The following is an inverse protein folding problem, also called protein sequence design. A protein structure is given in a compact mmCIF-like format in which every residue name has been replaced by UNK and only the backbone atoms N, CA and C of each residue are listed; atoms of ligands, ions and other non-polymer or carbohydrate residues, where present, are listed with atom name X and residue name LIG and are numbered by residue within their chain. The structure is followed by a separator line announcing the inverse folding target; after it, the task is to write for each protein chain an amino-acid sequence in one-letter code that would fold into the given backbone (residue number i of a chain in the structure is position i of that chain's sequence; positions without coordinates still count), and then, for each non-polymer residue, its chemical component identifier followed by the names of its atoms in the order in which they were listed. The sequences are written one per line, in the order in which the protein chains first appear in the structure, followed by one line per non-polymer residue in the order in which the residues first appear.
data_IF_967952736041
#
_entry.id   IF_967952736041
#
_cell.length_a   1.000
_cell.length_b   1.000
_cell.length_c   1.000
_cell.angle_alpha   90.00
_cell.angle_beta   90.00
_cell.angle_gamma   90.00
#
_symmetry.space_group_name_H-M   'P 1'
#
loop_
_entity.id
_entity.type
_entity.pdbx_description
1 polymer ?
#
# COMPACT_ATOMS: atom_id res chain seq x y z
N UNK A 1 -26.78 10.80 -8.72
CA UNK A 1 -26.03 11.58 -8.83
C UNK A 1 -25.45 11.59 -7.22
N UNK A 2 -23.89 11.55 -7.82
CA UNK A 2 -22.57 11.24 -6.53
C UNK A 2 -22.63 12.32 -6.07
N UNK A 3 -23.05 12.61 -4.51
CA UNK A 3 -22.66 13.78 -3.49
C UNK A 3 -20.60 13.60 -3.36
N UNK A 4 -20.01 14.66 -4.38
CA UNK A 4 -18.92 14.67 -4.30
C UNK A 4 -18.58 15.56 -3.63
N UNK A 5 -17.88 15.66 -2.36
CA UNK A 5 -17.27 16.79 -1.50
C UNK A 5 -16.22 17.11 -1.83
N UNK A 6 -15.13 16.99 -3.29
CA UNK A 6 -14.42 17.83 -3.52
C UNK A 6 -13.45 16.85 -4.78
N UNK A 7 -13.14 17.34 -4.78
CA UNK A 7 -11.74 17.35 -6.08
C UNK A 7 -11.05 15.82 -5.99
N UNK A 8 -10.60 15.49 -4.53
CA UNK A 8 -10.59 13.96 -4.25
C UNK A 8 -11.50 12.86 -4.61
N UNK A 9 -12.32 13.08 -4.80
CA UNK A 9 -13.87 12.01 -4.66
C UNK A 9 -13.99 11.90 -6.01
N UNK A 10 -14.20 13.14 -6.75
CA UNK A 10 -14.02 13.02 -8.35
C UNK A 10 -13.30 12.71 -8.73
N UNK A 11 -11.74 12.57 -8.52
CA UNK A 11 -10.23 11.78 -8.83
C UNK A 11 -10.32 10.86 -9.09
N UNK A 12 -10.85 10.53 -7.55
CA UNK A 12 -10.96 8.57 -7.37
C UNK A 12 -12.05 8.56 -8.24
N UNK A 13 -13.26 8.66 -8.56
CA UNK A 13 -14.13 7.93 -8.96
C UNK A 13 -13.88 8.16 -10.54
N UNK A 14 -13.59 8.64 -11.26
CA UNK A 14 -13.51 8.95 -12.93
C UNK A 14 -11.94 7.93 -12.61
N UNK A 15 -11.12 7.97 -12.04
CA UNK A 15 -9.93 6.92 -12.54
C UNK A 15 -10.38 5.67 -12.16
N UNK A 16 -11.19 5.06 -11.14
CA UNK A 16 -11.66 3.53 -11.48
C UNK A 16 -13.00 3.27 -12.42
N UNK A 17 -13.07 4.51 -13.54
CA UNK A 17 -13.62 4.39 -14.63
C UNK A 17 -12.81 4.05 -15.71
N UNK A 18 -11.42 4.05 -15.56
CA UNK A 18 -10.63 4.02 -16.56
C UNK A 18 -9.91 2.32 -16.21
N UNK A 19 -10.00 1.34 -17.33
CA UNK A 19 -10.13 -0.15 -17.28
C UNK A 19 -8.23 -0.32 -17.12
N UNK A 20 -8.49 -1.20 -16.09
CA UNK A 20 -6.59 -1.72 -15.45
C UNK A 20 -6.22 -0.58 -14.25
N UNK A 21 -6.52 0.22 -14.16
CA UNK A 21 -6.23 1.38 -13.11
C UNK A 21 -6.68 0.48 -11.64
N UNK A 22 -5.59 0.46 -10.79
CA UNK A 22 -5.94 0.23 -9.36
C UNK A 22 -6.21 1.00 -8.37
N UNK A 23 -7.21 0.50 -7.43
CA UNK A 23 -7.98 0.95 -6.36
C UNK A 23 -7.05 1.97 -5.30
N UNK A 24 -6.24 0.90 -4.45
CA UNK A 24 -5.41 1.37 -4.02
C UNK A 24 -3.97 1.79 -4.68
N UNK A 25 -3.91 2.10 -5.76
CA UNK A 25 -3.03 2.76 -5.79
C UNK A 25 -3.43 4.43 -6.64
N UNK A 26 -4.61 4.81 -6.25
CA UNK A 26 -5.17 6.08 -6.43
C UNK A 26 -4.75 7.06 -5.26
N UNK A 27 -4.63 8.34 -5.45
CA UNK A 27 -3.89 9.19 -4.33
C UNK A 27 -4.16 10.46 -5.15
N UNK A 28 -4.24 11.15 -4.29
CA UNK A 28 -4.10 12.89 -4.74
C UNK A 28 -4.35 13.73 -3.41
N UNK A 29 -2.82 14.21 -3.45
CA UNK A 29 -2.43 14.97 -2.30
C UNK A 29 -1.49 16.42 -2.52
N UNK A 30 -1.68 16.69 -1.75
CA UNK A 30 -0.63 18.04 -1.67
C UNK A 30 0.83 17.59 -1.27
N UNK A 31 1.76 17.45 -2.15
CA UNK A 31 3.17 18.02 -2.32
C UNK A 31 4.19 18.99 -1.51
N UNK A 32 3.66 20.39 -1.21
CA UNK A 32 3.78 21.80 -1.15
C UNK A 32 2.46 22.72 -1.20
N UNK A 33 2.34 23.23 -0.52
CA UNK A 33 1.16 24.45 -0.62
C UNK A 33 1.06 24.76 -2.15
N UNK A 34 -0.22 24.67 -2.45
CA UNK A 34 -0.47 25.15 -4.35
C UNK A 34 -0.07 24.55 -5.34
N UNK A 35 0.56 22.97 -4.43
CA UNK A 35 0.59 22.11 -5.53
C UNK A 35 0.29 20.62 -5.14
N UNK A 36 -0.51 20.22 -5.79
CA UNK A 36 -0.75 18.77 -6.15
C UNK A 36 -0.67 18.00 -6.99
N UNK A 37 -0.38 16.42 -6.62
CA UNK A 37 -0.13 15.62 -7.12
C UNK A 37 -1.07 14.12 -7.25
N UNK A 38 -1.69 13.99 -8.68
CA UNK A 38 -1.81 12.72 -9.02
C UNK A 38 -0.84 11.66 -8.99
N UNK A 39 -1.57 10.68 -8.50
CA UNK A 39 -0.65 9.23 -8.43
C UNK A 39 -1.71 8.04 -8.66
N UNK A 40 -1.52 7.60 -9.87
CA UNK A 40 -2.40 6.47 -10.54
C UNK A 40 -1.41 5.39 -10.58
N UNK A 41 -1.64 4.05 -10.75
CA UNK A 41 -0.93 3.01 -10.79
C UNK A 41 -1.67 2.34 -11.69
N UNK A 42 -1.69 1.88 -13.07
CA UNK A 42 -2.34 1.14 -13.89
C UNK A 42 -2.70 2.10 -15.05
N UNK A 43 -3.56 1.48 -15.75
CA UNK A 43 -3.92 1.57 -17.08
C UNK A 43 -3.84 2.34 -17.74
N UNK A 44 -4.18 2.34 -19.22
CA UNK A 44 -3.72 3.49 -20.29
C UNK A 44 -3.43 5.07 -19.69
N UNK A 45 -1.90 5.35 -20.10
CA UNK A 45 -1.43 6.57 -19.81
C UNK A 45 -2.27 7.66 -20.58
N UNK A 46 -2.91 7.71 -21.63
CA UNK A 46 -3.78 8.64 -22.07
C UNK A 46 -5.28 8.87 -21.49
N UNK A 47 -5.96 7.41 -20.95
CA UNK A 47 -6.99 7.22 -20.84
C UNK A 47 -7.05 8.01 -19.56
N UNK A 48 -6.09 7.47 -18.70
CA UNK A 48 -5.90 8.15 -17.23
C UNK A 48 -5.53 9.85 -17.44
N UNK A 49 -4.60 10.03 -18.38
CA UNK A 49 -4.50 11.95 -18.06
C UNK A 49 -5.62 12.33 -18.55
N UNK A 50 -7.03 11.61 -19.34
CA UNK A 50 -8.24 12.34 -19.48
C UNK A 50 -8.84 12.43 -18.25
N UNK A 51 -8.88 11.14 -17.50
CA UNK A 51 -9.68 11.13 -16.43
C UNK A 51 -9.48 12.44 -15.46
N UNK A 52 -8.11 12.56 -15.22
CA UNK A 52 -7.55 13.71 -14.61
C UNK A 52 -8.19 14.94 -14.93
N UNK A 53 -7.64 15.14 -15.92
CA UNK A 53 -8.32 16.18 -16.92
C UNK A 53 -9.52 16.65 -16.74
N UNK A 54 -10.62 15.66 -16.42
CA UNK A 54 -12.17 15.81 -15.75
C UNK A 54 -12.66 16.31 -14.86
N UNK A 55 -11.60 15.44 -13.59
CA UNK A 55 -11.04 15.45 -12.40
C UNK A 55 -11.07 16.66 -11.88
N UNK A 56 -10.36 17.15 -12.28
CA UNK A 56 -9.20 18.16 -11.69
C UNK A 56 -9.42 19.47 -12.55
N UNK A 57 -10.38 20.72 -11.57
CA UNK A 57 -10.94 21.64 -12.08
C UNK A 57 -9.53 22.87 -12.61
N UNK A 58 -8.95 22.63 -12.26
CA UNK A 58 -7.25 23.22 -11.76
C UNK A 58 -5.94 22.98 -12.26
N UNK A 59 -5.30 22.35 -13.68
CA UNK A 59 -4.49 21.48 -14.09
C UNK A 59 -3.30 22.46 -13.80
N UNK A 60 -2.97 23.87 -13.35
CA UNK A 60 -1.60 24.79 -13.11
C UNK A 60 -1.24 24.19 -11.48
N UNK A 61 -1.97 23.19 -10.89
CA UNK A 61 -1.85 23.18 -9.46
C UNK A 61 -1.03 21.99 -9.44
N UNK A 62 -1.17 21.17 -10.67
CA UNK A 62 -0.77 19.69 -10.99
C UNK A 62 0.66 19.69 -10.96
N UNK A 63 1.27 18.89 -10.21
CA UNK A 63 2.81 18.71 -10.67
C UNK A 63 3.51 17.33 -10.19
N UNK A 64 4.58 16.71 -11.16
CA UNK A 64 4.88 15.36 -10.88
C UNK A 64 5.99 15.37 -10.23
N UNK A 65 6.73 17.32 -9.79
CA UNK A 65 7.64 17.21 -9.77
C UNK A 65 8.22 16.69 -7.95
N UNK A 66 8.71 15.47 -7.98
CA UNK A 66 8.53 14.74 -6.22
C UNK A 66 9.69 14.06 -6.44
N UNK A 67 9.87 13.59 -4.94
CA UNK A 67 11.04 12.72 -4.59
C UNK A 67 10.40 11.54 -3.69
N UNK A 68 11.00 10.38 -3.32
CA UNK A 68 10.59 9.57 -2.49
C UNK A 68 11.96 10.14 -1.53
N UNK A 69 11.27 9.73 -0.03
CA UNK A 69 12.25 9.55 1.01
C UNK A 69 13.26 9.41 0.95
N UNK A 70 13.36 7.60 0.54
CA UNK A 70 14.47 6.84 0.28
C UNK A 70 15.12 6.83 -0.72
N UNK A 71 15.39 7.64 -1.88
CA UNK A 71 15.72 8.45 -3.30
C UNK A 71 15.42 7.72 -3.94
N UNK A 72 14.76 6.51 -3.96
CA UNK A 72 14.51 6.12 -5.09
C UNK A 72 13.55 6.84 -6.34
N UNK A 73 13.85 6.16 -7.18
CA UNK A 73 13.23 7.10 -8.56
C UNK A 73 11.57 7.22 -8.19
N UNK A 74 11.14 8.19 -8.58
CA UNK A 74 9.56 8.18 -8.63
C UNK A 74 9.22 8.38 -10.34
N UNK A 75 8.34 7.97 -11.00
CA UNK A 75 8.28 7.57 -12.28
C UNK A 75 6.53 8.91 -13.06
N UNK A 76 7.49 9.79 -13.27
CA UNK A 76 7.03 10.95 -14.19
C UNK A 76 6.48 11.05 -15.23
N UNK A 77 5.30 11.55 -15.18
CA UNK A 77 4.41 11.30 -16.97
C UNK A 77 3.69 12.58 -16.88
N UNK A 78 4.02 13.21 -18.01
CA UNK A 78 3.26 14.34 -18.74
C UNK A 78 2.16 14.13 -20.18
N UNK A 79 1.27 14.27 -20.23
CA UNK A 79 0.61 13.69 -21.20
C UNK A 79 -0.39 15.00 -21.78
N UNK A 80 -0.14 15.16 -22.81
CA UNK A 80 -0.84 16.08 -23.91
C UNK A 80 -2.24 15.86 -23.62
N UNK A 81 -3.37 16.51 -23.68
CA UNK A 81 -4.74 15.91 -23.68
C UNK A 81 -4.91 17.74 -25.12
N UNK A 82 -5.59 17.16 -25.98
CA UNK A 82 -6.06 18.53 -27.26
C UNK A 82 -7.66 18.33 -27.01
N UNK A 83 -7.83 19.60 -26.64
CA UNK A 83 -9.41 19.90 -26.74
C UNK A 83 -9.14 21.35 -27.49
N UNK A 84 -10.10 20.93 -28.88
CA UNK A 84 -9.49 22.23 -29.71
C UNK A 84 -9.94 23.34 -29.52
N UNK A 85 -9.01 24.64 -29.60
CA UNK A 85 -7.58 24.85 -30.14
C UNK A 85 -6.74 24.53 -29.20
N UNK A 86 -6.83 24.12 -28.31
CA UNK A 86 -6.52 23.89 -26.73
C UNK A 86 -5.79 23.02 -26.25
N UNK A 87 -4.53 22.99 -26.13
CA UNK A 87 -3.65 21.53 -25.19
C UNK A 87 -3.16 21.90 -24.20
N UNK A 88 -3.29 20.77 -23.13
CA UNK A 88 -3.76 20.86 -21.59
C UNK A 88 -2.42 19.57 -21.10
N UNK A 89 -1.27 20.35 -20.70
CA UNK A 89 -0.19 19.25 -20.21
C UNK A 89 -0.65 18.98 -18.97
N UNK A 90 -0.76 17.09 -18.70
CA UNK A 90 -1.46 16.87 -17.73
C UNK A 90 -0.18 15.76 -16.80
N UNK A 91 0.14 16.58 -15.89
CA UNK A 91 1.15 15.68 -14.78
C UNK A 91 0.51 14.98 -14.19
N UNK A 92 1.22 13.60 -13.98
CA UNK A 92 0.94 12.90 -13.06
C UNK A 92 2.47 11.94 -12.10
N UNK A 93 2.09 11.23 -11.34
CA UNK A 93 3.43 9.76 -10.62
C UNK A 93 2.67 8.38 -10.81
N UNK A 94 3.32 7.61 -11.59
CA UNK A 94 2.94 6.45 -11.31
C UNK A 94 3.48 6.03 -10.11
N UNK A 95 2.92 5.21 -9.09
CA UNK A 95 3.86 4.89 -8.47
C UNK A 95 4.73 3.53 -8.51
N UNK A 96 5.49 3.52 -8.02
CA UNK A 96 6.54 2.21 -7.48
C UNK A 96 6.61 1.49 -6.95
N UNK A 97 6.59 0.08 -7.13
CA UNK A 97 6.21 -0.87 -6.15
C UNK A 97 7.72 -1.00 -5.19
N UNK A 98 7.08 -1.41 -4.19
CA UNK A 98 7.89 -1.86 -2.61
C UNK A 98 7.75 -3.26 -2.08
N UNK A 99 8.87 -4.03 -2.46
CA UNK A 99 8.39 -5.57 -2.10
C UNK A 99 8.57 -5.64 -0.41
N UNK A 100 7.19 -6.00 0.04
CA UNK A 100 7.12 -5.99 1.69
C UNK A 100 7.11 -7.41 1.93
N UNK A 101 8.49 -7.79 2.61
CA UNK A 101 8.44 -8.84 3.95
C UNK A 101 7.99 -8.89 4.93
N UNK A 102 7.15 -9.95 5.73
CA UNK A 102 6.59 -9.80 7.07
C UNK A 102 7.28 -11.29 7.75
N UNK A 103 7.97 -10.98 8.83
CA UNK A 103 8.44 -12.05 9.72
C UNK A 103 7.74 -11.76 10.70
N UNK A 104 7.22 -12.61 11.27
CA UNK A 104 6.44 -13.18 12.46
C UNK A 104 7.12 -14.67 13.39
N UNK A 105 7.65 -14.28 14.50
CA UNK A 105 8.06 -14.84 15.40
C UNK A 105 6.70 -15.16 16.55
N UNK A 106 6.20 -16.42 16.84
CA UNK A 106 4.96 -17.16 17.43
C UNK A 106 5.84 -17.57 19.10
N UNK A 107 4.92 -17.51 19.60
CA UNK A 107 4.87 -18.65 20.24
C UNK A 107 3.67 -18.84 21.34
N UNK A 108 3.27 -19.89 21.85
CA UNK A 108 2.12 -20.96 22.56
C UNK A 108 2.23 -21.39 24.38
N UNK A 109 1.60 -20.83 24.98
CA UNK A 109 1.45 -21.40 26.48
C UNK A 109 0.44 -22.88 26.52
N UNK A 110 -0.22 -23.27 24.85
CA UNK A 110 -0.46 -24.52 25.12
C UNK A 110 0.00 -25.73 25.32
N UNK A 111 -0.26 -27.06 25.99
CA UNK A 111 0.18 -27.78 26.47
C UNK A 111 -0.20 -29.39 25.25
N UNK A 112 -1.20 -28.88 23.98
CA UNK A 112 -1.29 -29.66 23.10
C UNK A 112 -0.04 -29.08 21.96
N UNK A 113 0.51 -30.21 21.18
CA UNK A 113 1.11 -30.10 19.82
C UNK A 113 -0.14 -29.40 19.24
N UNK A 114 0.95 -28.31 18.34
CA UNK A 114 0.26 -26.98 17.27
C UNK A 114 1.30 -27.19 16.18
N UNK A 115 0.88 -27.46 15.09
CA UNK A 115 1.71 -27.48 13.99
C UNK A 115 2.16 -26.43 13.42
N UNK A 116 3.18 -25.71 13.46
CA UNK A 116 3.62 -24.58 12.88
C UNK A 116 3.71 -24.44 11.36
N UNK A 117 3.62 -25.44 10.48
CA UNK A 117 3.38 -25.15 8.99
C UNK A 117 1.96 -24.93 9.24
N UNK A 118 0.85 -25.43 10.14
CA UNK A 118 -0.53 -24.96 9.86
C UNK A 118 -0.67 -23.89 10.49
N UNK A 119 -0.24 -23.26 11.31
CA UNK A 119 -0.03 -22.36 11.64
C UNK A 119 0.42 -20.89 10.73
N UNK A 120 1.70 -21.04 9.56
CA UNK A 120 1.75 -20.12 9.01
C UNK A 120 0.78 -20.58 7.53
N UNK A 121 0.23 -21.28 6.98
CA UNK A 121 -0.68 -21.51 6.18
C UNK A 121 -1.86 -20.94 6.63
N UNK A 122 -2.08 -20.99 7.28
CA UNK A 122 -3.57 -20.37 7.97
C UNK A 122 -3.44 -18.47 7.73
N UNK A 123 -2.39 -18.20 8.30
CA UNK A 123 -1.80 -16.98 8.17
C UNK A 123 -1.34 -15.49 7.03
N UNK A 124 -0.75 -16.55 6.29
CA UNK A 124 0.20 -16.21 4.84
C UNK A 124 -0.87 -15.71 3.94
N UNK A 125 -1.70 -15.96 3.15
CA UNK A 125 -2.64 -15.28 2.72
C UNK A 125 -3.37 -14.10 2.96
N UNK A 126 -4.09 -13.83 4.18
CA UNK A 126 -4.45 -12.80 4.39
C UNK A 126 -3.76 -11.88 4.96
N UNK A 127 -2.57 -12.18 5.68
CA UNK A 127 -1.17 -10.91 5.52
C UNK A 127 -0.98 -10.49 4.01
N UNK A 128 -0.67 -11.48 3.49
CA UNK A 128 -0.41 -10.97 1.90
C UNK A 128 -1.41 -10.50 1.39
N UNK A 129 -2.91 -10.54 1.43
CA UNK A 129 -3.72 -9.61 1.12
C UNK A 129 -4.05 -8.24 1.98
N UNK A 130 -3.86 -7.89 3.21
CA UNK A 130 -4.28 -6.87 3.58
C UNK A 130 -2.71 -6.30 3.05
N UNK A 131 -1.67 -6.25 2.85
CA UNK A 131 -0.37 -5.96 2.64
C UNK A 131 -0.31 -4.79 1.03
N UNK A 132 -0.75 -6.20 0.28
CA UNK A 132 -1.58 -5.72 -1.19
C UNK A 132 -2.90 -4.58 -1.18
N UNK A 133 -3.51 -4.75 -0.14
CA UNK A 133 -4.24 -4.20 -0.22
C UNK A 133 -4.18 -2.31 0.58
N UNK A 134 -3.04 -1.76 1.10
CA UNK A 134 -2.48 -0.63 1.63
C UNK A 134 -2.39 -0.05 0.83
N UNK A 135 -3.25 0.83 0.74
CA UNK A 135 -3.17 2.48 -0.39
C UNK A 135 -1.94 2.82 -0.63
N UNK A 136 -1.28 3.66 -1.67
CA UNK A 136 -0.13 4.02 -1.70
C UNK A 136 0.53 5.21 -1.30
N UNK A 137 0.99 5.18 -0.49
CA UNK A 137 1.71 5.75 0.37
C UNK A 137 1.56 5.76 1.59
N UNK A 138 0.53 4.88 2.27
CA UNK A 138 -0.21 4.81 3.59
C UNK A 138 1.26 3.55 4.27
N UNK A 139 1.27 3.89 5.75
CA UNK A 139 2.37 2.49 6.24
C UNK A 139 1.58 1.07 6.33
N UNK A 140 2.56 -0.12 6.65
CA UNK A 140 2.19 -0.98 7.51
C UNK A 140 1.80 -0.41 8.84
N UNK A 141 0.55 -1.26 9.62
CA UNK A 141 0.20 -1.17 10.70
C UNK A 141 0.50 -2.23 11.03
N UNK A 142 1.75 -2.72 12.17
CA UNK A 142 1.79 -3.84 12.77
C UNK A 142 1.00 -4.78 13.56
N UNK A 143 0.10 -3.73 14.44
CA UNK A 143 -1.16 -3.77 15.13
C UNK A 143 -2.64 -4.85 14.33
N UNK A 144 -2.71 -4.28 13.02
CA UNK A 144 -3.42 -4.80 11.85
C UNK A 144 -2.97 -5.90 11.63
N UNK A 145 -1.07 -6.31 11.12
CA UNK A 145 -0.81 -7.70 11.35
C UNK A 145 -1.08 -8.57 12.36
N UNK A 146 -0.62 -7.89 13.72
CA UNK A 146 -1.28 -8.79 14.99
C UNK A 146 -2.46 -9.47 14.78
N UNK A 147 -3.91 -8.40 14.34
CA UNK A 147 -5.07 -8.46 14.39
C UNK A 147 -5.53 -9.60 13.61
N UNK A 148 -5.00 -9.49 12.55
CA UNK A 148 -4.95 -10.46 11.19
C UNK A 148 -4.26 -12.39 11.92
N UNK A 149 -3.52 -11.95 12.53
CA UNK A 149 -2.37 -13.18 12.81
C UNK A 149 -3.67 -13.88 13.34
N UNK A 150 -3.83 -13.29 15.11
CA UNK A 150 -4.55 -13.83 16.15
C UNK A 150 -6.33 -14.67 15.64
N UNK A 151 -6.85 -13.45 14.30
CA UNK A 151 -8.00 -14.00 13.75
C UNK A 151 -8.15 -15.22 12.82
N UNK A 152 -6.67 -15.48 12.13
CA UNK A 152 -6.25 -16.40 11.27
C UNK A 152 -6.17 -17.71 12.18
N UNK A 153 -5.36 -17.63 13.26
CA UNK A 153 -5.12 -18.66 13.98
C UNK A 153 -6.17 -19.42 14.76
N UNK A 154 -6.67 -18.66 15.35
CA UNK A 154 -8.35 -18.81 16.17
C UNK A 154 -8.32 -20.12 16.19
N UNK A 155 -8.76 -21.08 15.39
CA UNK A 155 -9.25 -22.64 15.17
C UNK A 155 -8.19 -23.55 15.22
N UNK A 156 -7.02 -23.41 15.35
CA UNK A 156 -5.88 -24.15 15.80
C UNK A 156 -5.07 -23.31 17.03
N UNK A 157 -5.51 -22.32 17.67
CA UNK A 157 -4.86 -22.27 18.96
C UNK A 157 -5.79 -21.12 19.88
N UNK A 158 -6.44 -21.16 20.80
CA UNK A 158 -7.46 -20.15 21.07
C UNK A 158 -6.35 -18.82 21.18
N UNK A 159 -6.68 -17.63 21.30
CA UNK A 159 -6.27 -16.45 21.30
C UNK A 159 -5.32 -16.26 22.98
N UNK A 160 -5.93 -16.42 23.51
CA UNK A 160 -5.58 -16.28 25.21
C UNK A 160 -4.57 -17.39 25.25
N UNK A 161 -4.08 -18.42 24.56
CA UNK A 161 -3.02 -19.34 25.18
C UNK A 161 -1.48 -18.87 23.57
N UNK A 162 -1.58 -17.80 22.99
CA UNK A 162 -0.75 -17.19 21.87
C UNK A 162 0.55 -16.12 23.24
N UNK A 163 1.43 -16.90 23.46
CA UNK A 163 2.18 -15.97 24.07
C UNK A 163 2.88 -14.99 23.94
N UNK A 164 3.48 -15.07 22.66
CA UNK A 164 4.49 -14.16 22.23
C UNK A 164 3.78 -13.89 20.31
N UNK A 165 3.99 -12.72 20.07
CA UNK A 165 3.91 -12.63 18.66
C UNK A 165 4.64 -11.18 18.29
N UNK A 166 6.05 -11.68 17.78
CA UNK A 166 7.33 -10.70 17.27
C UNK A 166 7.08 -10.11 16.15
N UNK A 167 6.85 -8.96 15.60
CA UNK A 167 6.41 -8.52 13.68
C UNK A 167 7.86 -8.00 13.38
N UNK A 168 8.36 -8.19 12.98
CA UNK A 168 9.51 -7.41 11.95
C UNK A 168 8.70 -7.54 10.42
N UNK A 169 8.93 -5.90 10.12
CA UNK A 169 8.76 -5.47 8.28
C UNK A 169 10.32 -5.36 7.83
N UNK A 170 10.18 -6.32 6.29
CA UNK A 170 11.49 -5.95 5.50
C UNK A 170 10.86 -5.01 4.53
N UNK A 171 11.09 -4.51 3.93
CA UNK A 171 11.24 -3.31 2.58
C UNK A 171 12.28 -3.69 1.52
N UNK A 172 12.10 -3.77 0.08
CA UNK A 172 12.81 -4.35 -0.59
C UNK A 172 14.41 -4.59 0.24
N UNK A 173 14.17 -5.86 1.03
CA UNK A 173 15.16 -6.65 1.36
C UNK A 173 15.87 -6.00 2.91
N UNK A 174 15.60 -4.71 2.84
CA UNK A 174 16.35 -4.15 4.62
C UNK A 174 14.90 -4.16 5.48
N UNK A 175 15.27 -4.59 6.67
CA UNK A 175 14.42 -4.47 8.04
C UNK A 175 14.11 -3.13 8.03
N UNK A 176 12.99 -2.53 8.26
CA UNK A 176 12.67 -1.55 8.86
C UNK A 176 11.76 -1.57 9.99
N UNK A 177 12.59 -0.67 10.98
CA UNK A 177 11.39 -0.40 12.01
C UNK A 177 10.28 0.27 11.78
N UNK A 178 9.71 0.53 13.24
CA UNK A 178 8.48 0.99 12.97
C UNK A 178 8.73 2.78 13.77
N UNK A 179 7.94 3.77 12.97
CA UNK A 179 7.73 4.97 13.37
C UNK A 179 8.45 5.24 14.81
N UNK A 180 9.30 5.94 15.24
CA UNK A 180 8.92 6.52 17.31
C UNK A 180 8.24 6.30 17.41
N UNK A 181 7.41 5.81 18.89
CA UNK A 181 6.41 6.00 19.48
C UNK A 181 5.31 5.36 18.82
N UNK A 182 5.39 4.43 17.55
CA UNK A 182 4.56 4.40 16.81
C UNK A 182 4.38 2.81 16.51
N UNK A 183 3.35 1.91 15.93
CA UNK A 183 3.40 0.66 15.51
C UNK A 183 3.52 0.48 13.69
N UNK A 184 3.86 1.99 12.99
CA UNK A 184 3.25 2.05 11.83
C UNK A 184 4.90 2.58 11.46
N UNK A 185 5.31 1.40 10.30
CA UNK A 185 6.32 0.81 9.32
C UNK A 185 5.59 1.39 7.94
N UNK A 186 6.67 2.95 7.30
CA UNK A 186 6.77 3.21 6.21
C UNK A 186 8.14 3.22 5.11
N UNK A 187 7.02 3.16 4.32
CA UNK A 187 7.42 3.05 3.05
C UNK A 187 7.88 4.44 1.99
N UNK A 188 7.83 4.53 0.83
CA UNK A 188 7.99 5.55 -0.17
C UNK A 188 6.96 6.25 -0.19
N UNK A 189 6.91 7.64 -0.38
CA UNK A 189 5.68 8.72 -0.19
C UNK A 189 4.42 8.04 -1.30
N UNK A 190 5.39 7.86 -2.54
CA UNK A 190 4.89 7.63 -4.22
C UNK A 190 4.95 6.34 -4.08
N UNK A 191 4.83 5.68 -3.88
CA UNK A 191 5.31 3.73 -3.84
C UNK A 191 3.79 2.84 -3.01
N UNK A 192 3.84 1.80 -3.61
CA UNK A 192 3.33 0.73 -3.13
C UNK A 192 3.82 -0.42 -2.32
N UNK A 193 3.34 -1.03 -1.79
CA UNK A 193 3.50 -2.42 -1.17
C UNK A 193 3.32 -3.40 -2.15
N UNK A 194 4.29 -4.23 -1.99
CA UNK A 194 3.37 -5.36 -3.00
C UNK A 194 4.15 -6.62 -2.23
N UNK A 195 3.40 -7.71 -2.32
CA UNK A 195 4.11 -9.08 -1.70
C UNK A 195 3.13 -9.98 -1.78
N UNK A 196 3.71 -11.51 -1.62
CA UNK A 196 3.09 -13.22 -1.52
C UNK A 196 3.27 -13.68 -0.35
N UNK A 197 2.01 -14.62 -0.38
CA UNK A 197 2.15 -15.54 0.60
C UNK A 197 3.58 -16.07 0.98
N UNK A 198 4.33 -16.22 -0.14
CA UNK A 198 5.53 -16.72 0.38
C UNK A 198 6.80 -15.67 0.90
N UNK A 199 6.37 -14.57 1.08
CA UNK A 199 7.14 -13.33 1.37
C UNK A 199 6.42 -13.11 2.87
N UNK A 200 5.92 -13.73 3.24
CA UNK A 200 5.48 -13.88 4.90
C UNK A 200 5.68 -15.21 5.29
N UNK A 201 6.89 -14.93 6.54
CA UNK A 201 7.73 -16.39 7.50
C UNK A 201 6.64 -15.84 8.77
N UNK A 202 6.54 -17.18 8.84
CA UNK A 202 5.76 -17.09 10.25
C UNK A 202 6.75 -18.38 11.09
N UNK A 203 7.35 -18.55 11.95
CA UNK A 203 8.24 -19.02 12.53
C UNK A 203 7.56 -19.32 13.92
N UNK A 204 7.66 -20.56 15.13
CA UNK A 204 7.62 -20.63 16.05
C UNK A 204 8.60 -20.28 16.83
N UNK A 205 8.91 -19.31 18.13
CA UNK A 205 9.72 -19.40 18.92
C UNK A 205 10.71 -20.31 19.23
N UNK A 206 12.02 -20.59 19.24
CA UNK A 206 13.16 -21.50 19.09
C UNK A 206 13.23 -22.52 18.09
N UNK A 207 12.48 -22.42 17.53
CA UNK A 207 12.46 -23.45 16.55
C UNK A 207 13.34 -22.95 15.14
N UNK A 208 14.36 -23.81 15.11
CA UNK A 208 15.93 -23.72 13.92
C UNK A 208 14.91 -23.86 12.67
N UNK A 209 15.53 -23.19 12.00
CA UNK A 209 14.76 -23.44 10.57
C UNK A 209 15.69 -24.84 9.65
#
# INVERSE_FOLDING_TARGET
MYGVQGTPDCYRIELKNVYGVQENLISYRQATLGRWVAVVGGGDPYEVAYAIYKAVPDISILTNDVSNPSGAPVEKKTIAITVYPDVYQVPFVVPSSQNATILITWNTASTTYIDPDGIAKAVQQNIAGYINAIAVGQPINIFEVQDIFLSSVSGLVAPSLVSMIDIQVGINGKIVPPATDSSLVYGDTYAYFSTSSSQIQVKQYGSSS
#
